data_IF_351947620987
#
_entry.id   IF_351947620987
#
_cell.length_a   1.000
_cell.length_b   1.000
_cell.length_c   1.000
_cell.angle_alpha   90.00
_cell.angle_beta   90.00
_cell.angle_gamma   90.00
#
_symmetry.space_group_name_H-M   'P 1'
#
loop_
_entity.id
_entity.type
_entity.pdbx_description
1 polymer ?
#
# COMPACT_ATOMS: atom_id res chain seq x y z
N UNK A 1 -9.02 -7.01 11.50
CA UNK A 1 -9.08 -5.71 11.72
C UNK A 1 -9.91 -5.31 10.48
N UNK A 2 -10.28 -3.60 10.43
CA UNK A 2 -11.16 -3.59 9.63
C UNK A 2 -10.51 -2.54 8.42
N UNK A 3 -10.31 -3.07 6.89
CA UNK A 3 -9.47 -2.32 6.50
C UNK A 3 -8.90 -0.56 6.47
N UNK A 4 -9.83 -0.05 6.84
CA UNK A 4 -10.17 1.18 7.47
C UNK A 4 -9.24 1.68 8.59
N UNK A 5 -9.13 0.63 9.11
CA UNK A 5 -8.22 0.53 10.50
C UNK A 5 -6.36 0.73 10.14
N UNK A 6 -6.66 -0.57 9.50
CA UNK A 6 -5.26 -0.64 8.50
C UNK A 6 -4.54 0.50 7.82
N UNK A 7 -5.27 0.89 7.10
CA UNK A 7 -4.50 2.48 6.15
C UNK A 7 -4.36 3.97 7.55
N UNK A 8 -4.97 3.74 8.43
CA UNK A 8 -4.53 4.95 9.50
C UNK A 8 -3.31 4.41 9.90
N UNK A 9 -2.86 2.84 9.63
CA UNK A 9 -1.61 2.58 10.52
C UNK A 9 -0.28 3.27 9.67
N UNK A 10 1.25 3.14 10.03
CA UNK A 10 2.26 3.52 9.24
C UNK A 10 2.32 2.67 8.06
N UNK A 11 2.50 3.11 7.05
CA UNK A 11 2.76 2.53 5.89
C UNK A 11 4.03 1.05 6.33
N UNK A 12 5.07 0.92 7.22
CA UNK A 12 5.69 -0.15 7.45
C UNK A 12 4.68 -1.22 7.93
N UNK A 13 3.69 -0.77 8.93
CA UNK A 13 3.01 -1.76 10.00
C UNK A 13 2.22 -2.23 8.22
N UNK A 14 1.59 -1.80 7.17
CA UNK A 14 0.29 -2.37 6.48
C UNK A 14 1.45 -2.86 5.45
N UNK A 15 2.63 -2.40 4.59
CA UNK A 15 3.35 -3.37 4.00
C UNK A 15 3.57 -4.41 4.71
N UNK A 16 4.14 -4.53 6.06
CA UNK A 16 4.13 -6.07 6.13
C UNK A 16 2.94 -7.12 6.44
N UNK A 17 1.86 -6.74 6.58
CA UNK A 17 0.49 -6.83 6.70
C UNK A 17 0.44 -7.68 5.10
N UNK A 18 0.34 -7.00 4.08
CA UNK A 18 -0.25 -6.54 3.25
C UNK A 18 0.87 -6.83 1.50
N UNK A 19 1.65 -7.83 1.28
CA UNK A 19 2.69 -8.09 0.47
C UNK A 19 2.38 -7.89 -1.16
N UNK A 20 1.15 -7.93 -0.93
CA UNK A 20 0.54 -7.78 -2.59
C UNK A 20 0.52 -6.00 -2.91
N UNK A 21 0.48 -5.59 -1.68
CA UNK A 21 0.60 -4.17 -2.15
C UNK A 21 2.23 -3.16 -2.42
N UNK A 22 2.39 -4.12 -1.53
CA UNK A 22 4.31 -3.40 -1.71
C UNK A 22 4.68 -3.99 -3.07
N UNK A 23 4.35 -5.00 -3.45
CA UNK A 23 4.41 -5.22 -5.42
C UNK A 23 3.81 -3.90 -5.90
N UNK A 24 2.69 -3.78 -5.93
CA UNK A 24 1.75 -2.84 -6.41
C UNK A 24 2.05 -1.55 -6.37
N UNK A 25 2.86 -1.17 -5.37
CA UNK A 25 3.68 0.18 -5.09
C UNK A 25 4.98 0.17 -5.63
N UNK A 26 5.92 -0.69 -5.84
CA UNK A 26 6.74 -1.08 -6.72
C UNK A 26 6.70 -0.56 -7.87
N UNK A 27 5.39 -1.65 -8.80
CA UNK A 27 5.91 -1.07 -9.86
C UNK A 27 5.39 -0.03 -10.52
N UNK A 28 4.65 0.90 -9.27
CA UNK A 28 4.62 2.57 -9.65
C UNK A 28 5.88 2.97 -9.27
N UNK A 29 6.92 3.06 -8.90
CA UNK A 29 8.25 3.11 -8.79
C UNK A 29 8.03 3.86 -7.04
N UNK A 30 7.44 3.14 -6.55
CA UNK A 30 7.00 3.86 -5.07
C UNK A 30 8.15 2.87 -4.33
N UNK A 31 9.30 2.87 -3.61
CA UNK A 31 10.00 1.77 -2.94
C UNK A 31 9.75 2.36 -1.53
N UNK A 32 8.79 2.00 -1.00
CA UNK A 32 8.27 2.16 0.85
C UNK A 32 9.15 1.62 1.57
N UNK A 33 9.62 -0.10 1.04
CA UNK A 33 9.88 -0.84 2.03
C UNK A 33 11.45 -1.06 2.74
N UNK A 34 12.41 -0.01 2.41
CA UNK A 34 13.63 0.78 2.71
C UNK A 34 13.30 2.42 3.23
N UNK A 35 12.13 2.93 3.15
CA UNK A 35 11.70 4.29 3.56
C UNK A 35 11.62 4.61 4.54
N UNK A 36 12.18 5.94 5.17
CA UNK A 36 11.80 6.15 6.54
C UNK A 36 10.73 6.73 6.73
N UNK A 37 10.19 7.20 5.55
CA UNK A 37 8.72 7.87 5.59
C UNK A 37 8.27 6.55 5.86
N UNK A 38 8.12 5.77 5.55
CA UNK A 38 7.48 5.07 5.33
C UNK A 38 7.02 4.44 7.22
N UNK A 39 8.08 4.74 8.31
CA UNK A 39 7.92 4.67 9.37
C UNK A 39 6.74 5.68 10.04
N UNK A 40 6.46 6.37 9.34
CA UNK A 40 5.72 7.51 10.22
C UNK A 40 4.74 8.10 9.36
N UNK A 41 4.60 7.73 7.89
CA UNK A 41 3.54 8.24 6.56
C UNK A 41 2.81 6.85 6.64
N UNK A 42 1.21 7.35 6.66
CA UNK A 42 0.45 6.28 5.98
C UNK A 42 0.54 6.48 4.62
N UNK A 43 -0.99 5.39 3.87
CA UNK A 43 -0.61 4.62 3.15
C UNK A 43 -1.03 6.46 2.29
N UNK A 44 -2.35 7.00 2.53
CA UNK A 44 -2.76 8.43 1.70
C UNK A 44 -1.59 9.34 1.87
N UNK A 45 -1.07 8.85 2.89
CA UNK A 45 0.22 10.44 2.79
C UNK A 45 1.01 10.01 1.77
N UNK A 46 1.72 8.49 1.64
CA UNK A 46 2.88 8.37 0.66
C UNK A 46 1.85 8.93 -0.57
N UNK A 47 0.81 8.45 -1.14
CA UNK A 47 0.36 8.29 -2.48
C UNK A 47 0.11 9.77 -2.92
N UNK A 48 -0.18 10.68 -1.93
CA UNK A 48 -0.13 12.25 -1.98
C UNK A 48 1.00 12.75 -2.96
N UNK A 49 2.15 12.17 -1.56
CA UNK A 49 3.41 13.07 -2.27
C UNK A 49 3.86 12.42 -3.42
N UNK A 50 3.48 11.37 -3.90
CA UNK A 50 3.52 10.47 -5.57
C UNK A 50 2.83 10.96 -6.17
N UNK A 51 2.10 11.60 -6.01
CA UNK A 51 0.94 11.99 -6.98
C UNK A 51 0.04 11.13 -7.35
N UNK A 52 0.12 9.80 -6.82
CA UNK A 52 -0.83 8.64 -6.83
C UNK A 52 -2.42 8.67 -6.68
N UNK A 53 -3.18 8.62 -7.28
CA UNK A 53 -4.52 8.31 -7.06
C UNK A 53 -4.81 6.86 -6.16
N UNK A 54 -5.07 7.57 -4.76
CA UNK A 54 -5.89 6.74 -3.73
C UNK A 54 -6.71 5.79 -4.24
N UNK A 55 -7.77 6.62 -4.44
CA UNK A 55 -8.95 5.53 -5.16
C UNK A 55 -8.57 4.34 -5.80
N UNK A 56 -8.45 4.42 -6.73
CA UNK A 56 -7.67 4.02 -7.95
C UNK A 56 -6.69 2.73 -6.97
N UNK A 57 -5.65 3.23 -6.58
CA UNK A 57 -4.64 2.01 -6.03
C UNK A 57 -5.48 1.23 -4.84
N UNK A 58 -6.77 1.62 -4.24
CA UNK A 58 -7.33 0.73 -3.26
C UNK A 58 -8.10 -0.28 -4.22
N UNK A 59 -8.59 0.18 -5.39
CA UNK A 59 -9.15 -0.75 -6.07
C UNK A 59 -8.51 -1.63 -6.71
N UNK A 60 -6.87 -1.19 -7.42
CA UNK A 60 -6.57 -2.33 -7.87
C UNK A 60 -6.11 -3.17 -7.13
N UNK A 61 -6.01 -3.07 -5.74
CA UNK A 61 -4.88 -3.43 -4.19
C UNK A 61 -6.45 -4.87 -3.95
N UNK A 62 -7.89 -4.04 -4.07
CA UNK A 62 -8.74 -5.06 -3.91
C UNK A 62 -8.96 -6.13 -5.26
N UNK A 63 -8.73 -5.80 -6.18
CA UNK A 63 -8.51 -7.15 -7.16
C UNK A 63 -7.52 -7.77 -7.20
N UNK A 64 -6.47 -7.39 -6.97
CA UNK A 64 -5.49 -8.06 -6.94
C UNK A 64 -5.38 -9.00 -5.69
N UNK A 65 -5.60 -9.12 -4.43
CA UNK A 65 -6.34 -9.44 -3.12
C UNK A 65 -7.17 -10.81 -3.14
N UNK A 66 -8.10 -10.47 -4.36
CA UNK A 66 -9.19 -11.12 -4.50
C UNK A 66 -9.17 -12.21 -5.17
N UNK A 67 -7.68 -11.75 -6.32
CA UNK A 67 -7.32 -12.71 -7.92
C UNK A 67 -6.48 -13.96 -6.39
N UNK A 68 -7.09 -15.61 -6.70
CA UNK A 68 -6.18 -16.45 -6.43
C UNK A 68 -5.23 -16.58 -6.79
N UNK A 69 -3.90 -16.75 -5.96
CA UNK A 69 -2.29 -16.93 -6.40
C UNK A 69 -2.38 -17.99 -6.77
N UNK A 70 -2.24 -17.96 -8.42
CA UNK A 70 -1.76 -19.06 -9.16
C UNK A 70 -0.43 -19.12 -8.88
N UNK A 71 0.59 -20.02 -8.36
CA UNK A 71 1.31 -20.07 -8.30
C UNK A 71 2.27 -20.87 -9.86
#
# INVERSE_FOLDING_TARGET
MERSEALAQPMRVLLQAHPVLVSLLEERGIHCGECFIAERETLAGVVTMHHVDLDELLAEWARREALPRTE
#
